data_IF_111613125076
#
_entry.id   IF_111613125076
#
_cell.length_a   1.000
_cell.length_b   1.000
_cell.length_c   1.000
_cell.angle_alpha   90.00
_cell.angle_beta   90.00
_cell.angle_gamma   90.00
#
_symmetry.space_group_name_H-M   'P 1'
#
loop_
_entity.id
_entity.type
_entity.pdbx_description
1 polymer ?
#
# COMPACT_ATOMS: atom_id res chain seq x y z
N UNK A 1 -5.57 -19.21 -15.51
CA UNK A 1 -5.72 -17.79 -15.94
C UNK A 1 -4.24 -17.18 -15.86
N UNK A 2 -4.30 -16.58 -17.06
CA UNK A 2 -3.28 -15.58 -16.66
C UNK A 2 -2.86 -13.98 -16.64
N UNK A 3 -2.05 -13.94 -15.44
CA UNK A 3 -2.14 -12.41 -14.98
C UNK A 3 -0.87 -11.72 -15.10
N UNK A 4 -0.42 -10.38 -14.83
CA UNK A 4 0.16 -9.18 -14.95
C UNK A 4 0.79 -9.22 -13.65
N UNK A 5 2.25 -9.16 -13.08
CA UNK A 5 2.55 -8.73 -12.20
C UNK A 5 3.37 -7.49 -12.40
N UNK A 6 3.73 -6.82 -11.32
CA UNK A 6 3.88 -5.24 -11.41
C UNK A 6 4.80 -4.98 -9.88
N UNK A 7 5.64 -4.55 -9.86
CA UNK A 7 6.78 -4.30 -9.20
C UNK A 7 7.74 -3.14 -9.47
N UNK A 8 7.51 -2.08 -8.90
CA UNK A 8 8.54 -1.15 -9.47
C UNK A 8 8.10 -0.98 -11.13
N UNK A 9 9.57 -0.95 -11.75
CA UNK A 9 9.74 -1.23 -13.07
C UNK A 9 9.76 -2.60 -13.63
N UNK A 10 9.68 -3.11 -12.59
CA UNK A 10 9.82 -5.15 -13.41
C UNK A 10 8.37 -5.20 -13.56
N UNK A 11 8.13 -6.06 -14.47
CA UNK A 11 6.30 -6.55 -15.03
C UNK A 11 6.98 -8.49 -15.43
N UNK A 12 6.44 -9.01 -15.36
CA UNK A 12 6.09 -10.29 -15.63
C UNK A 12 4.67 -10.82 -15.55
N UNK A 13 4.60 -12.07 -16.38
CA UNK A 13 3.11 -12.65 -16.70
C UNK A 13 3.25 -13.72 -16.14
N UNK A 14 2.51 -14.30 -15.80
CA UNK A 14 2.33 -15.88 -14.79
C UNK A 14 1.17 -16.73 -14.95
N UNK A 15 1.14 -17.89 -15.43
CA UNK A 15 0.02 -18.92 -15.31
C UNK A 15 -0.44 -19.02 -13.27
N UNK A 16 -1.87 -18.65 -13.38
CA UNK A 16 -2.06 -19.22 -11.98
C UNK A 16 -3.58 -20.02 -12.25
N UNK A 17 -3.68 -20.78 -11.04
CA UNK A 17 -5.08 -21.10 -10.93
C UNK A 17 -6.00 -19.61 -10.37
N UNK A 18 -6.89 -19.23 -11.03
CA UNK A 18 -8.11 -18.64 -10.68
C UNK A 18 -8.59 -18.30 -9.23
N UNK A 19 -8.53 -19.40 -8.61
CA UNK A 19 -9.14 -19.73 -7.26
C UNK A 19 -7.64 -19.41 -6.17
N UNK A 20 -6.44 -19.05 -6.59
CA UNK A 20 -5.46 -18.79 -5.67
C UNK A 20 -6.09 -17.35 -4.65
N UNK A 21 -5.97 -17.59 -3.53
CA UNK A 21 -6.01 -16.74 -2.32
C UNK A 21 -5.01 -15.63 -2.80
N UNK A 22 -5.34 -14.24 -2.31
CA UNK A 22 -4.60 -12.94 -2.30
C UNK A 22 -2.93 -13.24 -1.59
N UNK A 23 -3.33 -13.89 -0.29
CA UNK A 23 -2.00 -14.10 0.43
C UNK A 23 -1.27 -15.41 -0.05
N UNK A 24 -1.91 -16.41 -1.04
CA UNK A 24 -1.31 -17.12 -1.63
C UNK A 24 -0.33 -16.67 -2.91
N UNK A 25 -1.27 -15.68 -3.65
CA UNK A 25 -0.54 -14.86 -4.76
C UNK A 25 0.62 -14.20 -4.72
N UNK A 26 0.88 -13.52 -3.17
CA UNK A 26 1.39 -13.00 -2.62
C UNK A 26 2.80 -13.92 -2.42
N UNK A 27 2.84 -14.40 -1.70
CA UNK A 27 3.68 -15.80 -0.93
C UNK A 27 4.44 -16.74 -2.48
N UNK A 28 3.17 -16.76 -3.99
CA UNK A 28 4.19 -17.06 -4.92
C UNK A 28 5.21 -16.22 -5.42
N UNK A 29 4.33 -14.80 -5.32
CA UNK A 29 5.28 -13.84 -6.18
C UNK A 29 7.09 -13.65 -4.98
N UNK A 30 6.80 -13.96 -3.82
CA UNK A 30 7.78 -13.62 -2.64
C UNK A 30 8.78 -15.16 -3.44
N UNK A 31 8.38 -15.99 -3.49
CA UNK A 31 9.38 -17.39 -4.48
C UNK A 31 9.27 -17.83 -5.43
N UNK A 32 9.06 -16.55 -6.50
CA UNK A 32 9.66 -16.05 -7.81
C UNK A 32 10.60 -15.02 -7.34
N UNK A 33 10.75 -14.30 -6.34
CA UNK A 33 11.58 -13.27 -5.83
C UNK A 33 11.30 -12.14 -6.79
N UNK A 34 10.11 -12.04 -6.98
CA UNK A 34 9.55 -10.39 -8.02
C UNK A 34 9.49 -9.78 -6.81
N UNK A 35 8.85 -10.06 -5.88
CA UNK A 35 8.99 -9.23 -4.51
C UNK A 35 10.59 -9.59 -3.62
N UNK A 36 10.43 -8.34 -2.73
CA UNK A 36 11.50 -8.83 -1.60
C UNK A 36 10.98 -9.36 -0.57
N UNK A 37 11.06 -10.45 0.78
CA UNK A 37 10.91 -10.28 1.75
C UNK A 37 11.88 -10.05 2.66
N UNK A 38 11.65 -8.88 3.85
CA UNK A 38 12.48 -8.33 4.81
C UNK A 38 12.10 -8.40 6.38
N UNK A 39 11.24 -9.40 6.66
CA UNK A 39 11.43 -10.08 7.60
C UNK A 39 10.17 -8.80 8.51
N UNK A 40 10.68 -7.66 8.51
CA UNK A 40 10.12 -5.87 8.90
C UNK A 40 9.27 -5.06 7.92
N UNK A 41 8.91 -6.08 6.98
CA UNK A 41 8.39 -4.99 5.82
C UNK A 41 7.07 -5.00 5.89
N UNK A 42 6.38 -4.28 4.84
CA UNK A 42 4.83 -3.94 4.47
C UNK A 42 5.09 -3.85 3.47
N UNK A 43 4.23 -5.01 2.59
CA UNK A 43 4.00 -5.13 1.49
C UNK A 43 2.43 -4.86 1.01
N UNK A 44 2.12 -3.55 -0.14
CA UNK A 44 0.76 -3.63 -0.73
C UNK A 44 0.40 -4.05 -1.79
N UNK A 45 -0.33 -4.94 -1.76
CA UNK A 45 -0.85 -5.24 -3.18
C UNK A 45 -2.08 -4.56 -3.63
N UNK A 46 -2.37 -4.03 -5.02
CA UNK A 46 -3.20 -3.02 -5.90
C UNK A 46 -3.33 -4.06 -7.33
N UNK A 47 -4.75 -2.99 -7.16
CA UNK A 47 -5.61 -4.08 -9.03
C UNK A 47 -4.97 -2.82 -9.21
N UNK A 48 -4.29 -2.81 -10.63
CA UNK A 48 -4.60 -1.81 -12.10
C UNK A 48 -3.44 -0.50 -11.08
N UNK A 49 -3.22 -1.01 -10.45
CA UNK A 49 -1.89 0.14 -9.65
C UNK A 49 -2.07 1.30 -8.59
N UNK A 50 -4.14 0.72 -8.59
CA UNK A 50 -4.48 2.28 -7.85
C UNK A 50 -5.60 0.93 -6.34
N UNK A 51 -6.25 0.28 -6.80
CA UNK A 51 -6.97 0.65 -5.78
C UNK A 51 -6.06 -0.66 -4.67
N UNK A 52 -5.78 -0.44 -3.56
CA UNK A 52 -5.34 -1.34 -2.58
C UNK A 52 -6.67 -2.78 -2.28
N UNK A 53 -5.71 -3.59 -2.26
CA UNK A 53 -6.49 -5.09 -1.98
C UNK A 53 -5.83 -5.72 -1.06
N UNK A 54 -4.73 -5.89 -0.76
CA UNK A 54 -4.16 -6.46 0.51
C UNK A 54 -3.02 -5.18 0.43
N UNK A 55 -2.71 -5.50 2.02
CA UNK A 55 -1.45 -5.37 2.80
C UNK A 55 -1.33 -6.38 3.88
N UNK A 56 0.00 -6.84 3.36
CA UNK A 56 0.46 -7.56 4.76
C UNK A 56 1.71 -6.67 5.56
N UNK A 57 1.62 -6.96 7.09
CA UNK A 57 2.48 -6.43 7.78
C UNK A 57 3.48 -8.06 8.48
N UNK A 58 4.79 -8.18 7.61
CA UNK A 58 5.35 -9.34 7.77
C UNK A 58 6.36 -9.64 8.81
N UNK A 59 6.23 -8.53 9.87
CA UNK A 59 6.94 -9.03 11.20
C UNK A 59 5.58 -9.58 12.23
N UNK A 60 4.14 -8.49 12.06
CA UNK A 60 3.34 -9.05 12.78
C UNK A 60 2.15 -10.46 12.16
N UNK A 61 3.08 -11.43 10.96
CA UNK A 61 2.27 -11.80 10.20
C UNK A 61 0.78 -11.41 10.25
N UNK A 62 0.19 -10.78 9.68
CA UNK A 62 -0.90 -9.90 9.71
C UNK A 62 -1.41 -9.33 8.49
N UNK A 63 -2.69 -10.08 8.00
CA UNK A 63 -3.39 -9.36 6.57
C UNK A 63 -4.38 -8.35 6.60
N UNK A 64 -4.20 -7.49 5.94
CA UNK A 64 -5.48 -6.63 6.06
C UNK A 64 -5.95 -6.54 4.45
N UNK A 65 -7.19 -6.45 4.66
CA UNK A 65 -8.25 -6.31 3.01
C UNK A 65 -9.12 -5.39 3.34
N UNK A 66 -8.40 -3.96 2.65
CA UNK A 66 -9.05 -3.08 2.56
C UNK A 66 -10.33 -2.82 2.09
N UNK A 67 -10.26 -3.63 0.63
CA UNK A 67 -11.45 -3.25 -0.49
C UNK A 67 -11.67 -4.79 -0.91
N UNK A 68 -11.78 -5.54 -0.04
CA UNK A 68 -12.18 -7.16 -0.67
C UNK A 68 -12.68 -7.65 0.66
N UNK A 69 -13.60 -8.61 0.93
CA UNK A 69 -14.21 -9.23 1.57
C UNK A 69 -13.39 -10.12 1.94
N UNK A 70 -12.52 -9.89 2.99
CA UNK A 70 -10.97 -10.86 3.46
C UNK A 70 -10.41 -10.95 2.89
N UNK A 71 -9.65 -11.96 2.69
CA UNK A 71 -8.64 -13.33 1.82
C UNK A 71 -9.61 -13.48 0.64
N UNK A 72 -10.33 -13.32 -0.43
CA UNK A 72 -10.67 -13.80 -1.48
C UNK A 72 -9.82 -14.55 -2.67
N UNK A 73 -10.56 -15.00 -3.41
CA UNK A 73 -9.59 -15.63 -4.56
C UNK A 73 -9.63 -14.54 -5.78
N UNK A 74 -8.42 -14.25 -6.75
CA UNK A 74 -8.57 -13.78 -7.90
C UNK A 74 -9.88 -14.02 -8.48
N UNK A 75 -10.38 -15.30 -8.70
CA UNK A 75 -11.45 -15.16 -9.19
C UNK A 75 -12.47 -14.30 -8.64
N UNK A 76 -13.21 -14.33 -7.69
CA UNK A 76 -13.76 -13.34 -6.46
C UNK A 76 -13.52 -11.81 -6.94
N UNK A 77 -12.28 -11.29 -7.19
CA UNK A 77 -11.77 -10.48 -7.37
C UNK A 77 -12.06 -9.68 -8.96
N UNK A 78 -11.83 -10.16 -9.48
CA UNK A 78 -12.12 -10.34 -10.97
C UNK A 78 -14.19 -9.93 -11.45
N UNK A 79 -14.40 -10.56 -10.37
CA UNK A 79 -16.30 -10.64 -10.77
C UNK A 79 -16.97 -9.34 -9.72
N UNK A 80 -16.06 -9.02 -8.79
CA UNK A 80 -16.27 -7.88 -8.05
C UNK A 80 -16.42 -6.58 -8.74
N UNK A 81 -14.80 -6.79 -9.50
CA UNK A 81 -14.50 -5.63 -10.17
C UNK A 81 -14.36 -5.37 -11.71
N UNK A 82 -14.80 -6.50 -12.28
CA UNK A 82 -14.79 -6.05 -13.28
C UNK A 82 -16.75 -5.72 -13.78
N UNK A 83 -17.63 -6.03 -13.13
CA UNK A 83 -18.37 -5.62 -13.10
C UNK A 83 -19.18 -4.32 -12.79
N UNK A 84 -17.82 -3.42 -11.49
CA UNK A 84 -18.06 -2.20 -11.00
C UNK A 84 -17.06 -1.17 -12.25
N UNK A 85 -16.31 -1.56 -12.53
CA UNK A 85 -15.22 -0.76 -13.49
C UNK A 85 -15.45 -0.84 -15.41
N UNK A 86 -16.41 -1.99 -15.37
CA UNK A 86 -16.64 -1.84 -16.62
C UNK A 86 -15.49 -2.40 -17.39
N UNK A 87 -14.11 -2.88 -16.70
CA UNK A 87 -12.93 -2.97 -17.83
C UNK A 87 -12.37 -4.60 -16.65
N UNK A 88 -11.41 -5.33 -17.70
CA UNK A 88 -11.19 -6.29 -17.14
C UNK A 88 -9.97 -5.66 -16.10
N UNK A 89 -9.81 -6.46 -15.07
CA UNK A 89 -8.41 -6.16 -14.04
C UNK A 89 -6.97 -6.82 -15.18
N UNK A 90 -6.17 -5.67 -15.64
CA UNK A 90 -5.03 -6.27 -16.41
C UNK A 90 -4.21 -6.37 -15.37
N UNK A 91 -3.91 -5.88 -14.56
CA UNK A 91 -2.67 -6.60 -13.69
C UNK A 91 -2.40 -6.61 -11.85
N UNK A 92 -1.53 -7.10 -11.37
CA UNK A 92 -1.93 -6.81 -9.77
C UNK A 92 -0.20 -6.13 -9.60
N UNK A 93 -0.33 -5.09 -9.08
CA UNK A 93 1.12 -4.34 -8.67
C UNK A 93 1.23 -4.43 -7.04
N UNK A 94 2.50 -4.71 -7.08
CA UNK A 94 2.72 -4.97 -5.38
C UNK A 94 3.85 -3.57 -5.12
N UNK A 95 3.78 -3.00 -4.03
CA UNK A 95 4.65 -1.82 -3.14
C UNK A 95 5.26 -2.85 -2.41
N UNK A 96 6.52 -2.34 -1.94
CA UNK A 96 6.83 -2.77 -0.74
C UNK A 96 8.08 -1.80 0.05
N UNK A 97 7.36 -1.24 1.75
CA UNK A 97 8.56 -0.92 2.39
C UNK A 97 9.12 -1.54 3.41
N UNK A 98 10.53 -1.66 3.38
CA UNK A 98 11.56 -2.12 4.10
C UNK A 98 11.28 -2.09 5.55
N UNK A 99 10.36 -1.11 5.94
CA UNK A 99 10.42 -0.87 7.65
C UNK A 99 9.10 -0.50 7.57
N UNK A 100 7.72 -0.79 8.70
CA UNK A 100 6.58 -0.18 9.05
C UNK A 100 6.66 0.81 9.41
N UNK A 101 7.92 1.82 9.99
CA UNK A 101 8.45 3.10 10.12
C UNK A 101 7.85 3.88 8.92
N UNK A 102 8.35 3.54 7.71
CA UNK A 102 8.36 4.03 6.61
C UNK A 102 7.19 4.21 6.30
N UNK A 103 6.25 3.03 5.73
CA UNK A 103 5.17 2.83 5.22
C UNK A 103 4.18 4.09 6.48
N UNK A 104 4.25 3.65 7.40
CA UNK A 104 3.75 4.47 8.62
C UNK A 104 3.68 5.95 8.09
N UNK A 105 4.93 6.27 7.96
CA UNK A 105 5.53 7.78 7.83
C UNK A 105 4.59 8.60 6.31
N UNK A 106 4.63 7.83 5.17
CA UNK A 106 3.88 7.73 3.65
C UNK A 106 2.66 7.93 4.03
N UNK A 107 1.90 6.85 4.77
CA UNK A 107 0.75 6.70 5.39
C UNK A 107 -0.06 8.49 5.54
N UNK A 108 0.71 8.39 6.46
CA UNK A 108 0.92 9.92 7.48
C UNK A 108 0.81 11.23 6.74
N UNK A 109 1.89 10.96 6.08
CA UNK A 109 2.23 12.61 5.19
C UNK A 109 0.91 12.60 3.46
N UNK A 110 0.60 11.46 3.41
CA UNK A 110 -1.18 11.23 2.37
C UNK A 110 -1.73 12.03 2.91
N UNK A 111 -2.14 11.87 4.13
CA UNK A 111 -3.26 12.23 4.96
C UNK A 111 -2.75 13.77 5.54
N UNK A 112 -1.89 14.60 4.85
CA UNK A 112 -1.54 15.54 5.70
C UNK A 112 -0.99 16.09 6.65
N UNK A 113 -0.33 14.55 7.34
CA UNK A 113 0.57 14.75 8.94
C UNK A 113 -1.05 14.97 9.71
N UNK A 114 -2.03 14.51 9.95
CA UNK A 114 -3.37 14.33 10.60
C UNK A 114 -4.19 13.53 10.56
N UNK A 115 -4.28 12.54 11.73
CA UNK A 115 -4.33 11.31 12.00
C UNK A 115 -5.78 11.67 12.08
N UNK A 116 -6.70 12.58 12.10
CA UNK A 116 -7.99 12.48 12.54
C UNK A 116 -8.76 12.13 10.84
N UNK A 117 -8.02 12.68 9.96
CA UNK A 117 -8.36 12.35 8.27
C UNK A 117 -8.15 11.11 8.13
N UNK A 118 -6.96 10.59 8.92
CA UNK A 118 -6.60 9.18 8.52
C UNK A 118 -7.65 8.11 8.93
N UNK A 119 -7.98 8.50 10.24
CA UNK A 119 -9.05 7.89 10.78
C UNK A 119 -10.43 8.06 10.69
N UNK A 120 -10.68 8.98 10.12
CA UNK A 120 -11.99 9.24 9.12
C UNK A 120 -12.01 8.31 7.84
N UNK A 121 -11.25 8.35 7.38
CA UNK A 121 -11.20 7.67 6.22
C UNK A 121 -10.98 6.09 6.59
N UNK A 122 -11.17 5.27 7.95
CA UNK A 122 -11.11 4.05 8.16
C UNK A 122 -9.51 3.39 8.04
N UNK A 123 -8.53 3.84 8.11
CA UNK A 123 -7.33 3.43 8.02
C UNK A 123 -6.53 3.49 9.98
N UNK A 124 -7.51 3.22 10.76
CA UNK A 124 -7.09 3.74 12.32
C UNK A 124 -6.64 2.21 12.69
N UNK A 125 -7.13 1.22 12.08
CA UNK A 125 -6.97 0.05 12.57
C UNK A 125 -5.18 -0.30 11.50
N UNK A 126 -5.17 -0.37 10.62
CA UNK A 126 -3.86 -0.05 9.39
C UNK A 126 -2.79 0.57 10.26
N UNK A 127 -2.84 2.04 10.85
CA UNK A 127 -1.99 2.85 11.58
C UNK A 127 -1.72 2.21 12.65
N UNK A 128 -2.48 1.89 13.46
CA UNK A 128 -2.31 1.20 14.74
C UNK A 128 -1.22 0.03 14.89
N UNK A 129 -1.54 -1.07 14.07
CA UNK A 129 -0.81 -1.75 13.64
C UNK A 129 0.81 -1.26 13.44
N UNK A 130 0.71 -0.17 13.27
CA UNK A 130 2.46 0.76 13.12
C UNK A 130 3.31 0.44 14.24
N UNK A 131 2.54 1.16 14.97
CA UNK A 131 2.92 1.09 16.86
C UNK A 131 3.71 2.34 16.71
N UNK A 132 3.35 3.30 15.87
CA UNK A 132 4.35 4.92 15.79
C UNK A 132 3.80 5.66 17.11
N UNK A 133 5.05 5.70 18.29
CA UNK A 133 4.76 6.56 18.91
C UNK A 133 4.45 8.17 19.16
N UNK A 134 4.18 8.96 19.93
CA UNK A 134 3.70 9.92 19.91
C UNK A 134 4.81 11.43 19.47
N UNK A 135 5.60 10.77 20.04
CA UNK A 135 6.94 11.52 19.78
C UNK A 135 7.72 11.31 18.11
N UNK A 136 7.41 10.06 17.43
CA UNK A 136 7.78 10.01 16.40
C UNK A 136 6.76 11.00 15.08
N UNK A 137 5.32 11.15 15.58
CA UNK A 137 4.85 11.35 14.85
C UNK A 137 4.81 13.55 15.10
N UNK A 138 5.02 13.43 16.53
CA UNK A 138 5.44 15.03 16.84
C UNK A 138 6.60 15.50 15.67
N UNK A 139 7.69 14.48 15.69
CA UNK A 139 8.94 15.07 14.96
C UNK A 139 8.48 15.47 13.60
N UNK A 140 7.43 14.42 12.82
CA UNK A 140 6.80 14.45 11.15
C UNK A 140 6.39 15.59 11.30
N UNK A 141 5.77 16.02 11.78
CA UNK A 141 4.35 17.62 11.69
C UNK A 141 5.26 18.28 11.87
N UNK A 142 6.47 18.88 12.55
CA UNK A 142 7.25 19.61 12.85
C UNK A 142 8.45 19.76 11.26
N UNK A 143 8.79 18.40 10.88
CA UNK A 143 9.59 18.46 9.72
C UNK A 143 8.55 18.90 8.18
N UNK A 144 7.39 18.34 8.74
CA UNK A 144 6.48 18.78 7.36
C UNK A 144 6.23 20.69 7.67
N UNK A 145 5.77 20.96 8.48
CA UNK A 145 5.31 22.36 8.91
C UNK A 145 7.22 23.30 8.47
N UNK A 146 7.99 22.75 8.78
CA UNK A 146 9.24 23.32 8.18
C UNK A 146 8.98 23.42 6.56
N UNK A 147 8.97 22.24 6.01
CA UNK A 147 9.15 21.90 4.63
C UNK A 147 7.95 23.28 4.11
N UNK A 148 6.83 23.06 4.17
CA UNK A 148 5.72 24.33 3.90
C UNK A 148 6.03 25.76 4.33
N UNK A 149 6.96 26.25 5.49
CA UNK A 149 7.59 27.66 5.36
C UNK A 149 8.51 27.55 4.53
N UNK A 150 9.17 26.67 4.34
CA UNK A 150 10.48 27.07 3.26
C UNK A 150 9.83 27.57 1.95
N UNK A 151 8.50 26.63 1.11
CA UNK A 151 8.00 26.68 0.03
C UNK A 151 7.44 27.89 0.26
N UNK A 152 7.03 28.42 0.91
CA UNK A 152 6.23 29.90 0.95
C UNK A 152 7.60 31.01 1.03
N UNK A 153 8.66 31.05 1.61
CA UNK A 153 9.92 32.05 1.87
C UNK A 153 10.47 31.74 0.34
N UNK A 154 10.56 30.68 -0.39
CA UNK A 154 11.33 30.40 -1.66
C UNK A 154 10.16 30.98 -3.01
N UNK A 155 9.10 30.73 -3.07
CA UNK A 155 7.78 31.81 -3.49
C UNK A 155 7.47 33.01 -3.39
N UNK A 156 8.24 33.57 -2.55
CA UNK A 156 7.92 35.04 -2.06
C UNK A 156 9.35 35.85 -2.75
N UNK A 157 10.35 35.05 -2.67
CA UNK A 157 11.71 35.70 -3.22
C UNK A 157 11.78 35.79 -4.75
N UNK A 158 10.90 34.45 -5.48
CA UNK A 158 11.13 34.34 -6.84
C UNK A 158 9.94 35.56 -7.49
N UNK A 159 8.71 36.01 -6.46
CA UNK A 159 7.89 37.09 -7.22
C UNK A 159 7.95 38.30 -6.94
N UNK A 160 9.46 38.78 -6.39
CA UNK A 160 10.02 40.09 -5.70
C UNK A 160 11.24 40.89 -6.70
#
# INVERSE_FOLDING_TARGET
>A
MRIKLINNNIFTVISINPNIRLHELYALAVKRKFIPYTQNGVCIMRIDGSLQIMIYFEEKDVYIYPNTKNDCDVNDMYEIYSKKWHGLIDFFSFEHYNSVIEYAKDLFIAYGCNKINLFRDGWYDVYSLCDITTEIEKDWIEQSNKSKKSEYDDNNHLNS
#
